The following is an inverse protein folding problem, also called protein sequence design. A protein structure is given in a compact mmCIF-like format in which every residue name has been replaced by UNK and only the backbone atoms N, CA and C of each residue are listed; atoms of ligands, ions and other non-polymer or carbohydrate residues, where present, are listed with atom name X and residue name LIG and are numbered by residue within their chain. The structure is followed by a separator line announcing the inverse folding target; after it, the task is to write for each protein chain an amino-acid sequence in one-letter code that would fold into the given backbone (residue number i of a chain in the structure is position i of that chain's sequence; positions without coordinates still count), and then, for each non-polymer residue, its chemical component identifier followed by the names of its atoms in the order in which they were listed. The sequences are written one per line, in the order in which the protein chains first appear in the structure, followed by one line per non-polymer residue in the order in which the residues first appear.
data_IF_545926803785
#
_entry.id   IF_545926803785
#
_cell.length_a   1.000
_cell.length_b   1.000
_cell.length_c   1.000
_cell.angle_alpha   90.00
_cell.angle_beta   90.00
_cell.angle_gamma   90.00
#
_symmetry.space_group_name_H-M   'P 1'
#
loop_
_entity.id
_entity.type
_entity.pdbx_description
1 polymer ?
#
# COMPACT_ATOMS: atom_id res chain seq x y z
N UNK A 1 -9.83 25.88 13.74
CA UNK A 1 -11.05 25.43 12.93
C UNK A 1 -11.37 23.88 13.38
N UNK A 2 -10.52 22.73 13.29
CA UNK A 2 -11.02 21.35 13.33
C UNK A 2 -11.24 21.62 14.97
N UNK A 3 -11.00 21.24 15.68
CA UNK A 3 -10.71 21.11 17.00
C UNK A 3 -12.52 21.92 17.74
N UNK A 4 -12.30 23.12 16.69
CA UNK A 4 -14.13 24.22 16.96
C UNK A 4 -14.99 23.58 16.65
N UNK A 5 -14.86 23.05 15.42
CA UNK A 5 -16.16 22.11 14.55
C UNK A 5 -16.42 20.72 15.52
N UNK A 6 -15.28 19.70 16.05
CA UNK A 6 -15.49 18.72 16.73
C UNK A 6 -16.09 19.34 18.08
N UNK A 7 -16.09 20.17 18.79
CA UNK A 7 -16.54 20.76 20.24
C UNK A 7 -18.30 21.18 19.56
N UNK A 8 -18.32 22.10 18.70
CA UNK A 8 -19.52 22.05 18.12
C UNK A 8 -20.30 20.88 17.82
N UNK A 9 -19.70 19.85 16.98
CA UNK A 9 -20.76 18.44 16.58
C UNK A 9 -20.78 17.84 17.74
N UNK A 10 -19.67 17.26 18.80
CA UNK A 10 -19.95 17.05 20.12
C UNK A 10 -21.05 17.57 20.71
N UNK A 11 -21.56 18.86 21.09
CA UNK A 11 -22.53 19.54 22.12
C UNK A 11 -23.77 19.25 20.88
N UNK A 12 -23.85 19.34 19.43
CA UNK A 12 -24.97 18.95 19.18
C UNK A 12 -25.59 17.41 19.12
N UNK A 13 -24.77 16.79 19.91
CA UNK A 13 -25.02 15.37 19.78
C UNK A 13 -24.79 14.50 18.57
N UNK A 14 -24.01 14.96 17.82
CA UNK A 14 -24.09 14.13 16.20
C UNK A 14 -22.20 13.44 16.30
N UNK A 15 -21.61 13.70 16.77
CA UNK A 15 -20.43 13.01 17.57
C UNK A 15 -20.21 12.82 18.79
N UNK A 16 -19.64 11.61 19.31
CA UNK A 16 -19.68 11.22 20.97
C UNK A 16 -18.22 11.39 21.23
N UNK A 17 -16.91 11.49 20.27
CA UNK A 17 -15.85 12.15 21.26
C UNK A 17 -14.74 12.91 20.10
N UNK A 18 -14.11 13.47 20.48
CA UNK A 18 -13.17 14.08 19.57
C UNK A 18 -12.37 13.33 19.25
N UNK A 19 -12.06 13.23 17.35
CA UNK A 19 -11.44 12.57 16.60
C UNK A 19 -9.95 12.43 17.27
N UNK A 20 -9.77 11.30 17.02
CA UNK A 20 -8.42 10.77 17.34
C UNK A 20 -7.02 11.71 16.84
N UNK A 21 -5.99 11.24 16.77
CA UNK A 21 -5.03 12.16 16.43
C UNK A 21 -4.78 11.83 14.46
N UNK A 22 -4.98 10.77 14.39
CA UNK A 22 -5.01 10.30 12.75
C UNK A 22 -6.11 10.74 12.15
N UNK A 23 -7.14 10.55 12.62
CA UNK A 23 -8.51 11.12 12.36
C UNK A 23 -8.56 12.36 11.92
N UNK A 24 -8.13 13.22 13.23
CA UNK A 24 -7.89 14.57 12.70
C UNK A 24 -6.62 15.19 11.86
N UNK A 25 -5.68 14.52 11.76
CA UNK A 25 -4.53 14.46 9.97
C UNK A 25 -5.34 13.90 9.16
N UNK A 26 -5.87 13.09 8.97
CA UNK A 26 -6.43 12.70 7.68
C UNK A 26 -7.88 13.78 6.85
N UNK A 27 -8.48 14.00 8.22
CA UNK A 27 -9.57 14.97 8.09
C UNK A 27 -8.44 16.59 7.48
N UNK A 28 -7.38 16.70 7.65
CA UNK A 28 -6.59 18.20 7.25
C UNK A 28 -6.08 17.85 6.47
N UNK A 29 -5.61 16.73 5.63
CA UNK A 29 -4.85 16.59 4.64
C UNK A 29 -5.91 16.31 3.75
N UNK A 30 -7.36 15.84 3.66
CA UNK A 30 -8.27 15.98 2.77
C UNK A 30 -8.72 17.13 2.61
N UNK A 31 -8.78 18.57 3.18
CA UNK A 31 -9.12 19.67 3.36
C UNK A 31 -8.19 20.75 2.65
N UNK A 32 -7.03 19.74 2.91
CA UNK A 32 -5.97 20.79 2.36
C UNK A 32 -5.75 19.99 1.01
N UNK A 33 -5.85 18.81 0.47
CA UNK A 33 -6.18 18.39 -1.11
C UNK A 33 -6.85 19.07 -1.82
N UNK A 34 -8.19 19.04 -1.20
CA UNK A 34 -9.28 19.94 -1.64
C UNK A 34 -8.93 21.40 -2.37
N UNK A 35 -8.24 22.45 -1.31
CA UNK A 35 -8.48 23.56 -1.25
C UNK A 35 -6.55 23.75 -2.27
N UNK A 36 -6.29 22.64 -2.89
CA UNK A 36 -5.11 22.66 -3.54
C UNK A 36 -5.33 22.61 -5.14
N UNK A 37 -6.87 22.23 -4.86
CA UNK A 37 -7.11 21.75 -6.29
C UNK A 37 -6.00 20.13 -6.78
N UNK A 38 -5.83 19.22 -5.83
CA UNK A 38 -5.30 17.98 -6.33
C UNK A 38 -5.90 16.97 -6.96
N UNK A 39 -5.83 16.53 -7.91
CA UNK A 39 -6.29 15.71 -9.11
C UNK A 39 -6.40 14.69 -8.72
N UNK A 40 -5.17 14.11 -7.96
CA UNK A 40 -4.68 12.56 -7.14
C UNK A 40 -4.18 12.75 -5.92
N UNK A 41 -4.68 12.04 -4.81
CA UNK A 41 -4.44 11.59 -3.48
C UNK A 41 -4.03 10.01 -3.07
N UNK A 42 -2.89 9.85 -2.76
CA UNK A 42 -1.99 8.69 -2.03
C UNK A 42 -2.39 8.35 -0.64
N UNK A 43 -3.14 7.92 -0.41
CA UNK A 43 -3.79 7.64 1.30
C UNK A 43 -2.78 6.20 1.96
N UNK A 44 -2.47 5.95 2.35
CA UNK A 44 -2.17 5.10 3.55
C UNK A 44 -2.42 4.76 4.91
N UNK A 45 -3.80 3.52 4.67
CA UNK A 45 -4.04 3.45 5.85
C UNK A 45 -3.32 3.14 7.34
N UNK A 46 -3.77 3.80 8.39
CA UNK A 46 -2.83 3.94 9.84
C UNK A 46 -3.00 2.44 10.19
N UNK A 47 -4.27 1.81 10.22
CA UNK A 47 -4.34 0.77 10.90
C UNK A 47 -5.46 -0.09 10.85
N UNK A 48 -4.88 -1.70 10.10
CA UNK A 48 -5.85 -2.46 9.66
C UNK A 48 -6.76 -2.19 8.48
N UNK A 49 -7.61 -1.53 8.42
CA UNK A 49 -8.60 -1.28 7.08
C UNK A 49 -9.82 -0.64 7.10
N UNK A 50 -10.16 -2.08 7.89
CA UNK A 50 -12.10 -2.17 7.90
C UNK A 50 -12.20 -1.36 8.49
N UNK A 51 -11.77 -0.62 9.64
CA UNK A 51 -12.30 0.53 10.68
C UNK A 51 -11.15 1.68 10.58
N UNK A 52 -9.92 2.01 9.98
CA UNK A 52 -9.13 3.24 9.78
C UNK A 52 -9.89 4.42 8.51
N UNK A 53 -9.47 5.34 9.08
CA UNK A 53 -10.30 6.76 9.08
C UNK A 53 -10.22 6.74 7.22
N UNK A 54 -9.24 6.21 6.85
CA UNK A 54 -9.11 6.18 5.27
C UNK A 54 -10.08 5.69 4.75
N UNK A 55 -10.82 4.37 4.83
CA UNK A 55 -11.66 3.16 4.36
C UNK A 55 -13.06 4.58 4.20
N UNK A 56 -13.34 5.38 4.91
CA UNK A 56 -14.46 6.65 4.18
C UNK A 56 -14.20 7.06 2.68
N UNK A 57 -12.94 6.83 2.06
CA UNK A 57 -13.03 7.60 0.67
C UNK A 57 -13.33 6.17 0.10
N UNK A 58 -14.24 6.44 -0.97
CA UNK A 58 -14.33 5.57 -2.31
C UNK A 58 -12.65 6.05 -2.97
N UNK A 59 -11.69 4.94 -3.01
CA UNK A 59 -10.78 5.22 -4.07
C UNK A 59 -10.78 5.02 -5.67
N UNK A 60 -9.77 4.95 -6.57
CA UNK A 60 -9.98 4.60 -7.91
C UNK A 60 -9.14 3.25 -7.98
N UNK A 61 -8.45 2.39 -6.77
CA UNK A 61 -8.02 1.88 -6.76
C UNK A 61 -7.64 1.43 -5.39
N UNK A 62 -7.86 -0.15 -4.51
CA UNK A 62 -7.41 -0.34 -3.20
C UNK A 62 -6.34 -1.33 -3.22
N UNK A 63 -5.37 -0.90 -2.66
CA UNK A 63 -3.64 -2.16 -2.29
C UNK A 63 -3.52 -2.66 -0.89
N UNK A 64 -3.66 -4.08 -1.22
CA UNK A 64 -3.03 -4.63 -0.25
C UNK A 64 -1.65 -5.32 -0.28
N UNK A 65 -0.59 -4.65 -0.03
CA UNK A 65 0.85 -5.15 -0.28
C UNK A 65 1.14 -6.36 -0.07
N UNK A 66 1.10 -6.93 1.41
CA UNK A 66 1.58 -7.59 1.91
C UNK A 66 0.61 -8.26 3.37
N UNK A 67 0.94 -9.10 3.90
CA UNK A 67 0.01 -9.64 5.41
C UNK A 67 1.31 -10.15 6.11
N UNK A 68 1.85 -9.62 6.99
CA UNK A 68 2.70 -9.84 8.12
C UNK A 68 2.13 -9.83 9.25
N UNK A 69 2.41 -10.33 10.54
CA UNK A 69 2.42 -10.39 11.81
C UNK A 69 2.76 -9.04 12.14
N UNK A 70 2.10 -7.75 12.64
CA UNK A 70 1.65 -6.78 13.07
C UNK A 70 0.63 -5.91 14.12
N UNK A 71 0.97 -5.38 14.98
CA UNK A 71 0.17 -4.70 15.66
C UNK A 71 -0.64 -5.66 16.23
N UNK A 72 -0.19 -7.62 16.85
CA UNK A 72 -1.23 -8.39 16.51
C UNK A 72 -2.06 -7.98 18.15
N UNK A 73 -1.72 -7.41 18.95
CA UNK A 73 -2.78 -6.63 19.86
C UNK A 73 -3.95 -6.02 19.90
N UNK A 74 -3.55 -5.96 18.69
CA UNK A 74 -4.98 -5.20 17.63
C UNK A 74 -5.89 -5.74 16.94
N UNK A 75 -4.65 -6.40 15.98
CA UNK A 75 -5.67 -7.02 14.49
C UNK A 75 -5.69 -7.84 15.09
N UNK A 76 -5.38 -9.11 15.86
CA UNK A 76 -5.53 -10.31 16.37
C UNK A 76 -4.22 -11.24 15.99
N UNK A 77 -4.07 -12.16 16.60
CA UNK A 77 -2.95 -12.79 17.00
C UNK A 77 -2.36 -13.74 15.59
N UNK A 78 -3.26 -13.79 14.68
CA UNK A 78 -2.99 -14.74 13.69
C UNK A 78 -2.77 -14.15 12.20
N UNK A 79 -2.03 -14.34 11.02
CA UNK A 79 -2.61 -13.90 9.77
C UNK A 79 -3.80 -13.31 9.19
N UNK A 80 -4.75 -14.65 9.75
CA UNK A 80 -6.05 -14.92 9.35
C UNK A 80 -6.73 -13.26 9.64
N UNK A 81 -6.22 -13.17 11.42
CA UNK A 81 -7.06 -12.10 11.20
C UNK A 81 -6.89 -10.57 11.01
N UNK A 82 -5.31 -10.94 10.79
CA UNK A 82 -4.88 -9.43 10.01
C UNK A 82 -5.53 -9.17 9.11
N UNK A 83 -5.04 -10.37 8.24
CA UNK A 83 -6.15 -10.15 6.81
C UNK A 83 -6.86 -10.05 6.29
N UNK A 84 -8.34 -10.68 7.42
CA UNK A 84 -9.64 -9.65 7.61
C UNK A 84 -9.85 -8.28 7.83
N UNK A 85 -9.12 -8.00 8.23
CA UNK A 85 -9.04 -6.27 8.90
C UNK A 85 -8.27 -6.00 8.10
N UNK A 86 -7.41 -6.24 7.40
CA UNK A 86 -6.62 -5.07 6.27
C UNK A 86 -7.65 -5.50 4.85
N UNK A 87 -8.27 -6.66 4.55
CA UNK A 87 -9.21 -6.66 3.34
C UNK A 87 -10.80 -6.08 3.53
N UNK A 88 -10.83 -5.55 4.57
CA UNK A 88 -11.93 -4.22 4.93
C UNK A 88 -11.52 -3.35 3.85
N UNK A 89 -10.64 -2.70 3.27
CA UNK A 89 -10.37 -1.50 2.33
C UNK A 89 -11.30 -2.14 0.92
N UNK A 90 -11.32 -3.31 1.01
CA UNK A 90 -12.40 -3.77 -0.28
C UNK A 90 -13.54 -3.65 -0.45
N UNK A 91 -14.02 -2.52 -1.83
CA UNK A 91 -14.94 -2.13 -1.87
C UNK A 91 -15.54 -2.25 -3.32
N UNK A 92 -17.42 -2.10 -3.50
CA UNK A 92 -17.92 -2.70 -4.78
C UNK A 92 -17.24 -2.26 -5.54
N UNK A 93 -16.96 -2.85 -7.05
CA UNK A 93 -16.43 -2.11 -8.09
C UNK A 93 -15.11 -1.41 -8.23
N UNK A 94 -14.41 -1.21 -6.67
CA UNK A 94 -13.28 -0.94 -7.17
C UNK A 94 -12.59 -2.11 -7.09
N UNK A 95 -11.25 -2.00 -8.10
CA UNK A 95 -10.04 -2.98 -7.94
C UNK A 95 -9.33 -3.00 -6.48
N UNK A 96 -9.05 -4.59 -6.49
CA UNK A 96 -8.59 -4.51 -5.45
C UNK A 96 -7.00 -5.27 -5.74
N UNK A 97 -5.61 -4.61 -5.69
CA UNK A 97 -5.10 -5.47 -5.95
C UNK A 97 -3.82 -6.21 -4.66
N UNK A 98 -3.82 -6.86 -4.93
CA UNK A 98 -3.03 -8.15 -3.34
C UNK A 98 -1.37 -8.34 -4.07
N UNK A 99 -0.60 -8.11 -3.37
CA UNK A 99 0.74 -8.45 -3.21
C UNK A 99 0.75 -9.58 -2.25
N UNK A 100 -0.20 -10.38 -2.18
CA UNK A 100 0.17 -11.60 -0.87
C UNK A 100 0.47 -12.86 -2.19
N UNK A 101 1.18 -14.03 -1.49
CA UNK A 101 1.77 -14.94 -2.57
C UNK A 101 0.56 -16.13 -2.02
N UNK A 102 -0.18 -16.29 -3.42
CA UNK A 102 -1.74 -16.66 -4.02
C UNK A 102 -1.65 -18.08 -3.04
N UNK A 103 -1.32 -18.56 -3.00
CA UNK A 103 -1.23 -20.13 -1.91
C UNK A 103 -1.37 -19.83 -0.37
N UNK A 104 -1.60 -18.69 -0.14
CA UNK A 104 -1.74 -18.12 1.17
C UNK A 104 -2.85 -17.75 2.33
N UNK A 105 -3.32 -18.67 3.20
CA UNK A 105 -4.32 -18.33 4.45
C UNK A 105 -4.72 -16.61 3.74
N UNK A 106 -4.08 -15.99 4.24
CA UNK A 106 -3.80 -14.24 3.08
C UNK A 106 -5.04 -14.11 2.24
N UNK A 107 -4.33 -14.28 1.33
CA UNK A 107 -4.34 -14.95 -0.53
C UNK A 107 -6.35 -15.25 0.00
N UNK A 108 -7.03 -16.55 0.32
CA UNK A 108 -7.67 -17.09 0.44
C UNK A 108 -8.95 -16.23 1.40
N UNK A 109 -8.45 -15.84 2.12
CA UNK A 109 -9.13 -14.46 2.92
C UNK A 109 -9.44 -13.38 1.99
N UNK A 110 -8.71 -13.01 1.15
CA UNK A 110 -8.68 -11.64 0.49
C UNK A 110 -9.34 -12.05 -0.98
N UNK A 111 -9.33 -13.22 -1.16
CA UNK A 111 -9.88 -13.14 -2.55
C UNK A 111 -11.71 -13.27 -1.91
N UNK A 112 -12.19 -14.31 -1.07
CA UNK A 112 -13.32 -14.46 -0.41
C UNK A 112 -13.88 -12.96 0.26
N UNK A 113 -13.20 -12.08 0.55
CA UNK A 113 -13.85 -10.51 0.76
C UNK A 113 -14.16 -9.94 -0.63
N UNK A 114 -13.37 -9.98 -1.44
CA UNK A 114 -13.27 -9.40 -2.65
C UNK A 114 -14.55 -9.66 -3.53
N UNK A 115 -14.86 -11.01 -3.30
CA UNK A 115 -16.17 -11.74 -4.01
C UNK A 115 -16.97 -11.28 -3.15
N UNK A 116 -17.26 -11.22 -1.90
CA UNK A 116 -18.45 -11.26 -1.52
C UNK A 116 -18.66 -9.37 -1.20
N UNK A 117 -18.12 -8.35 -1.23
CA UNK A 117 -17.97 -7.23 -2.17
C UNK A 117 -18.48 -6.49 -3.62
N UNK A 118 -18.13 -7.59 -4.16
CA UNK A 118 -17.84 -7.54 -5.78
C UNK A 118 -16.75 -6.49 -6.15
N UNK A 119 -15.49 -6.43 -5.41
CA UNK A 119 -14.43 -6.18 -5.88
C UNK A 119 -14.08 -6.70 -6.90
N UNK A 120 -13.49 -6.18 -8.21
CA UNK A 120 -12.41 -6.93 -9.18
C UNK A 120 -11.51 -7.16 -8.70
N UNK A 121 -10.43 -8.62 -8.26
CA UNK A 121 -9.82 -8.90 -7.80
C UNK A 121 -8.29 -8.67 -8.93
N UNK A 122 -7.17 -8.39 -8.79
CA UNK A 122 -5.69 -8.62 -9.28
C UNK A 122 -4.62 -8.44 -8.71
N UNK A 123 -4.36 -10.06 -8.45
CA UNK A 123 -3.11 -10.43 -7.68
C UNK A 123 -2.03 -10.27 -8.55
N UNK A 124 -1.02 -10.19 -7.83
CA UNK A 124 0.60 -9.59 -8.42
C UNK A 124 1.15 -10.58 -8.75
N UNK A 125 1.05 -12.08 -7.49
CA UNK A 125 1.81 -13.32 -7.85
C UNK A 125 0.73 -14.37 -8.49
N UNK A 126 0.11 -14.03 -8.71
CA UNK A 126 -0.98 -15.21 -9.34
C UNK A 126 -1.06 -15.66 -10.75
N UNK A 127 -1.24 -16.73 -11.42
CA UNK A 127 -0.87 -16.92 -12.95
C UNK A 127 -2.13 -15.98 -13.14
N UNK A 128 -1.98 -15.75 -14.45
CA UNK A 128 -0.61 -15.68 -15.43
C UNK A 128 0.21 -14.54 -15.09
N UNK A 129 -0.30 -14.01 -14.17
CA UNK A 129 0.73 -12.63 -13.69
C UNK A 129 2.27 -13.37 -13.15
N UNK A 130 3.52 -12.56 -13.43
CA UNK A 130 4.76 -13.21 -13.14
C UNK A 130 5.90 -12.04 -12.77
N UNK A 131 6.37 -11.82 -11.98
CA UNK A 131 7.66 -11.35 -11.90
C UNK A 131 9.22 -11.89 -11.82
N UNK A 132 9.66 -11.51 -13.09
CA UNK A 132 11.38 -11.79 -12.77
C UNK A 132 12.12 -10.84 -12.62
N UNK A 133 12.93 -10.79 -11.63
CA UNK A 133 13.82 -10.09 -10.93
C UNK A 133 15.67 -10.67 -10.84
N UNK A 134 16.49 -10.00 -11.59
CA UNK A 134 18.01 -9.83 -11.56
C UNK A 134 18.63 -8.62 -11.22
N UNK A 135 19.65 -9.40 -10.07
CA UNK A 135 20.33 -8.42 -9.43
C UNK A 135 21.43 -7.90 -10.81
N UNK A 136 21.96 -6.71 -11.07
CA UNK A 136 22.73 -5.79 -11.64
C UNK A 136 23.58 -4.60 -11.19
N UNK A 137 24.41 -4.99 -10.42
CA UNK A 137 25.47 -4.41 -9.70
C UNK A 137 24.03 -4.08 -8.46
N UNK A 138 23.92 -3.06 -8.14
CA UNK A 138 23.31 -2.23 -7.10
C UNK A 138 21.40 -1.97 -7.11
N UNK A 139 21.32 -2.27 -8.49
CA UNK A 139 19.77 -2.39 -8.46
C UNK A 139 19.00 -3.35 -9.30
N UNK A 140 17.96 -3.64 -9.12
CA UNK A 140 17.13 -4.76 -9.83
C UNK A 140 16.57 -4.32 -11.44
N UNK A 141 16.59 -5.41 -11.91
CA UNK A 141 16.27 -5.40 -13.23
C UNK A 141 14.73 -6.12 -12.81
N UNK A 142 13.88 -5.57 -13.06
CA UNK A 142 12.32 -6.13 -13.28
C UNK A 142 11.45 -5.87 -14.27
N UNK A 143 11.00 -7.35 -14.74
CA UNK A 143 9.89 -7.62 -16.06
C UNK A 143 8.96 -8.49 -15.26
N UNK A 144 7.54 -7.46 -15.41
CA UNK A 144 6.83 -7.68 -14.53
C UNK A 144 5.15 -8.20 -15.84
N UNK A 145 5.11 -9.32 -15.77
CA UNK A 145 3.84 -9.51 -16.95
C UNK A 145 2.44 -9.54 -16.28
N UNK A 146 1.38 -8.79 -16.45
CA UNK A 146 0.05 -9.15 -15.86
C UNK A 146 -0.75 -9.35 -17.17
N UNK A 147 -2.40 -9.98 -17.36
CA UNK A 147 -2.81 -10.13 -18.26
C UNK A 147 -3.21 -8.54 -18.84
N UNK A 148 -2.71 -8.98 -20.47
CA UNK A 148 -2.78 -8.07 -21.22
C UNK A 148 -1.34 -6.76 -21.40
N UNK A 149 -0.72 -7.13 -20.24
CA UNK A 149 0.58 -5.88 -20.29
C UNK A 149 1.39 -6.33 -19.74
N UNK A 150 2.88 -5.91 -20.15
CA UNK A 150 4.07 -6.01 -19.83
C UNK A 150 4.98 -4.41 -19.36
N UNK A 151 5.85 -5.04 -18.11
CA UNK A 151 6.14 -3.73 -17.66
C UNK A 151 7.96 -4.08 -17.51
N UNK A 152 8.39 -2.95 -18.21
CA UNK A 152 9.99 -3.50 -17.59
C UNK A 152 10.41 -2.08 -16.63
N UNK A 153 11.22 -2.08 -15.85
CA UNK A 153 11.47 -1.10 -14.96
C UNK A 153 12.80 -1.61 -13.65
N UNK A 154 13.18 -0.40 -13.71
CA UNK A 154 14.71 -0.40 -12.87
C UNK A 154 14.26 -0.01 -11.36
N UNK A 155 15.03 -0.84 -10.30
CA UNK A 155 14.60 -0.34 -8.68
C UNK A 155 15.63 -0.18 -8.57
N UNK A 156 16.32 0.95 -7.95
CA UNK A 156 17.46 1.27 -7.35
C UNK A 156 17.16 1.34 -5.64
N UNK A 157 16.19 1.30 -5.15
CA UNK A 157 15.91 1.28 -3.73
C UNK A 157 16.68 -0.07 -3.67
N UNK A 158 17.09 -0.26 -1.94
CA UNK A 158 17.84 -0.99 -1.99
C UNK A 158 16.83 -2.14 -1.01
N UNK A 159 17.49 -3.94 -1.05
CA UNK A 159 16.94 -4.74 -0.53
C UNK A 159 15.82 -5.41 -1.45
N UNK A 160 15.86 -6.41 -1.99
CA UNK A 160 14.99 -7.18 -3.65
C UNK A 160 13.67 -6.83 -3.22
N UNK A 161 13.19 -7.24 -1.69
CA UNK A 161 11.62 -7.06 -1.70
C UNK A 161 11.07 -5.61 -2.64
N UNK A 162 12.26 -4.58 -2.31
CA UNK A 162 11.05 -3.80 -3.13
C UNK A 162 11.40 -4.00 -4.91
N UNK A 163 11.84 -4.76 -5.27
CA UNK A 163 11.02 -5.12 -6.77
C UNK A 163 9.75 -6.00 -6.74
N UNK A 164 9.32 -6.66 -5.66
CA UNK A 164 8.15 -7.06 -5.25
C UNK A 164 6.89 -5.60 -4.62
N UNK A 165 7.46 -4.62 -4.53
CA UNK A 165 6.86 -3.46 -3.86
C UNK A 165 6.27 -2.83 -5.25
N UNK A 166 7.58 -2.84 -5.96
CA UNK A 166 7.37 -2.22 -7.06
C UNK A 166 6.14 -2.66 -8.17
N UNK A 167 6.23 -3.85 -8.20
CA UNK A 167 5.38 -4.87 -8.90
C UNK A 167 4.21 -4.60 -8.75
N UNK A 168 3.66 -4.52 -6.90
CA UNK A 168 2.32 -4.28 -6.60
C UNK A 168 1.82 -2.41 -7.05
N UNK A 169 3.10 -1.94 -7.08
CA UNK A 169 2.37 -0.55 -7.19
C UNK A 169 2.35 -0.39 -8.87
N UNK A 170 3.59 -1.10 -9.79
CA UNK A 170 2.78 -1.57 -10.95
C UNK A 170 1.61 -2.21 -11.53
N UNK A 171 1.20 -2.76 -10.99
CA UNK A 171 0.05 -3.58 -10.97
C UNK A 171 -1.46 -2.56 -10.54
N UNK A 172 -0.88 -2.49 -9.74
CA UNK A 172 -2.20 -0.81 -9.80
C UNK A 172 -2.75 0.25 -10.34
N UNK A 173 -0.80 0.69 -11.01
CA UNK A 173 -1.19 1.84 -12.14
C UNK A 173 -1.90 1.06 -13.94
N UNK A 174 -1.66 -0.44 -13.56
CA UNK A 174 -2.02 -1.33 -14.69
C UNK A 174 -4.16 -1.26 -14.35
N UNK A 175 -4.57 -1.19 -13.01
CA UNK A 175 -5.87 -1.50 -13.41
C UNK A 175 -6.46 -0.03 -13.46
N UNK A 176 -5.84 1.20 -12.74
CA UNK A 176 -5.69 2.60 -13.15
C UNK A 176 -5.82 2.79 -14.69
N UNK A 177 -4.56 2.39 -15.25
CA UNK A 177 -5.21 2.27 -17.05
C UNK A 177 -5.70 1.46 -17.70
N UNK A 178 -6.56 0.45 -17.18
CA UNK A 178 -7.36 -0.59 -17.34
C UNK A 178 -8.83 0.16 -17.45
N UNK A 179 -9.04 1.39 -16.24
CA UNK A 179 -10.04 2.80 -15.90
C UNK A 179 -9.84 3.58 -16.79
N UNK A 180 -9.28 4.19 -18.00
CA UNK A 180 -8.68 4.91 -18.59
C UNK A 180 -8.00 5.95 -18.46
N UNK A 181 -7.24 5.60 -17.61
CA UNK A 181 -6.01 6.55 -17.09
C UNK A 181 -4.83 6.63 -17.65
N UNK A 182 -4.42 7.53 -18.46
CA UNK A 182 -3.69 7.85 -19.81
C UNK A 182 -2.11 8.18 -18.86
N UNK A 183 -1.96 6.70 -18.65
CA UNK A 183 -0.66 6.39 -18.24
C UNK A 183 0.66 5.95 -19.02
N UNK A 184 1.62 6.52 -19.44
CA UNK A 184 2.52 5.81 -19.99
C UNK A 184 3.31 4.90 -19.34
N UNK A 185 3.58 3.76 -19.87
CA UNK A 185 4.84 2.56 -19.63
C UNK A 185 6.07 3.56 -19.71
N UNK A 186 6.72 4.39 -19.93
CA UNK A 186 7.81 5.06 -19.72
C UNK A 186 7.41 5.96 -18.63
N UNK A 187 6.33 6.57 -18.26
CA UNK A 187 6.16 7.63 -17.14
C UNK A 187 6.36 6.41 -15.97
N UNK A 188 6.07 5.32 -15.78
CA UNK A 188 5.83 3.91 -15.06
C UNK A 188 7.38 3.64 -14.42
N UNK A 189 8.02 3.51 -15.60
CA UNK A 189 9.38 3.57 -15.17
C UNK A 189 10.32 4.19 -14.80
N UNK A 190 10.34 5.65 -15.42
CA UNK A 190 10.52 6.40 -14.48
C UNK A 190 10.41 6.83 -13.04
N UNK A 191 9.28 7.21 -12.69
CA UNK A 191 8.39 7.16 -11.43
C UNK A 191 8.86 5.57 -10.65
N UNK A 192 9.50 4.43 -11.04
CA UNK A 192 10.07 3.67 -10.43
C UNK A 192 11.58 3.63 -9.97
N UNK A 193 11.86 4.41 -11.08
CA UNK A 193 13.85 4.63 -11.13
C UNK A 193 14.17 5.69 -9.92
N UNK A 194 13.09 6.60 -9.95
CA UNK A 194 13.64 7.98 -9.12
C UNK A 194 12.53 7.78 -7.78
N UNK A 195 11.98 6.65 -7.63
CA UNK A 195 12.04 6.49 -6.26
C UNK A 195 12.41 6.59 -5.32
N UNK A 196 12.87 7.86 -4.17
CA UNK A 196 13.41 7.67 -2.60
C UNK A 196 11.90 7.64 -1.72
N UNK A 197 12.67 6.25 -1.07
CA UNK A 197 11.40 6.16 -0.07
C UNK A 197 13.16 6.55 1.45
N UNK A 198 12.76 7.46 2.50
CA UNK A 198 14.18 7.67 3.82
C UNK A 198 13.52 6.32 4.51
N UNK A 199 15.04 6.08 5.14
CA UNK A 199 14.88 4.74 5.98
C UNK A 199 14.28 3.68 5.51
N UNK A 200 14.58 3.04 4.55
CA UNK A 200 14.98 2.34 3.91
C UNK A 200 15.86 1.60 3.56
N UNK A 201 16.95 0.58 4.05
CA UNK A 201 18.05 0.57 4.25
C UNK A 201 19.00 1.79 3.55
N UNK A 202 18.82 2.35 4.11
CA UNK A 202 19.35 4.04 4.07
C UNK A 202 20.62 4.14 4.76
N UNK A 203 21.69 4.18 3.33
CA UNK A 203 23.13 4.86 4.19
C UNK A 203 23.53 5.72 4.11
N UNK A 204 23.76 6.52 5.49
CA UNK A 204 24.52 7.31 6.03
C UNK A 204 25.76 7.56 6.08
N UNK A 205 26.46 8.15 5.45
CA UNK A 205 28.00 8.31 4.84
C UNK A 205 28.43 8.99 6.85
N UNK A 206 29.60 8.44 6.83
CA UNK A 206 29.73 8.89 8.18
C UNK A 206 31.25 7.78 8.63
N UNK A 207 31.75 7.58 10.37
CA UNK A 207 32.77 6.99 10.37
C UNK A 207 32.33 6.80 11.97
N UNK A 208 31.56 5.37 12.23
CA UNK A 208 31.48 3.83 11.70
C UNK A 208 30.06 4.57 10.29
N UNK A 209 30.34 3.66 9.08
CA UNK A 209 28.66 4.31 8.39
C UNK A 209 27.59 3.80 9.15
N UNK A 210 26.70 4.45 9.03
CA UNK A 210 24.84 4.12 9.63
C UNK A 210 24.08 3.49 8.41
N UNK A 211 23.56 2.65 9.26
CA UNK A 211 22.54 2.36 7.53
C UNK A 211 21.09 2.38 9.09
N UNK A 212 20.12 3.06 7.97
CA UNK A 212 18.70 3.64 8.39
C UNK A 212 17.79 2.85 8.08
N UNK A 213 16.84 2.22 8.74
CA UNK A 213 15.26 1.74 8.41
C UNK A 213 14.51 1.48 9.47
N UNK A 214 13.53 1.67 9.04
CA UNK A 214 11.88 1.62 9.43
C UNK A 214 11.33 0.39 9.85
N UNK A 215 12.20 -0.25 9.78
CA UNK A 215 11.54 -2.48 10.15
C UNK A 215 11.90 -2.26 11.66
N UNK A 216 10.52 -2.28 11.88
CA UNK A 216 10.30 -2.84 13.32
C UNK A 216 9.46 -3.87 14.08
N UNK A 217 9.32 -4.53 13.24
CA UNK A 217 8.39 -5.94 13.09
C UNK A 217 9.55 -7.19 12.66
N UNK A 218 9.09 -8.43 13.10
CA UNK A 218 10.05 -9.66 12.52
C UNK A 218 10.04 -9.47 11.20
N UNK A 219 9.34 -9.29 10.13
CA UNK A 219 9.32 -9.13 8.77
C UNK A 219 10.27 -8.15 8.32
N UNK A 220 10.00 -7.18 8.76
CA UNK A 220 11.19 -5.77 8.54
C UNK A 220 12.83 -6.02 8.80
N UNK A 221 12.74 -6.40 10.04
CA UNK A 221 14.32 -7.05 10.66
C UNK A 221 14.77 -8.08 10.06
N UNK A 222 14.03 -9.10 9.34
CA UNK A 222 14.87 -9.98 8.82
C UNK A 222 14.96 -9.65 7.17
N UNK A 223 14.40 -8.69 6.63
CA UNK A 223 14.48 -7.95 5.53
C UNK A 223 15.65 -7.49 5.24
N UNK A 224 16.12 -6.85 6.52
CA UNK A 224 17.33 -6.09 7.17
C UNK A 224 18.68 -7.04 6.97
N UNK A 225 18.51 -8.07 7.73
CA UNK A 225 19.59 -8.84 8.32
C UNK A 225 20.17 -9.69 7.22
N UNK A 226 19.22 -10.14 6.09
CA UNK A 226 19.05 -10.49 4.76
C UNK A 226 19.79 -10.18 4.00
N UNK A 227 20.29 -8.75 4.31
CA UNK A 227 21.15 -7.12 3.35
C UNK A 227 22.06 -6.95 3.55
#
# INVERSE_FOLDING_TARGET
ALRSLSLTLIAAGVIANLPTFFETLFLAALFHFVSRGADWAVLEVGLGGRLDATSTVIPEVSVITNISRDHTHILGKTLAAIAREKAGIAKKGVPLVSGCPPRTAAARIIRARARAVQAPLAEVYAPPAELRVEKKGAAFLCRYRCPGSEYRFRVVQKGRHQAGNAAVAVRAIDELRRRGRAISAAAVARGIREMFIPARIEWLPGRPPVILDGGHNHAGIRVLVEY
#
